data_IF_666772697847
#
_entry.id   IF_666772697847
#
_cell.length_a   1.000
_cell.length_b   1.000
_cell.length_c   1.000
_cell.angle_alpha   90.00
_cell.angle_beta   90.00
_cell.angle_gamma   90.00
#
_symmetry.space_group_name_H-M   'P 1'
#
loop_
_entity.id
_entity.type
_entity.pdbx_description
1 polymer ?
#
# COMPACT_ATOMS: atom_id res chain seq x y z
N UNK A 1 -1.94 11.07 5.85
CA UNK A 1 -0.70 10.41 4.74
C UNK A 1 0.29 10.75 4.69
N UNK A 2 0.76 12.27 5.39
CA UNK A 2 2.11 12.97 5.57
C UNK A 2 2.70 11.63 6.62
N UNK A 3 1.85 11.35 7.82
CA UNK A 3 2.84 10.55 8.74
C UNK A 3 3.39 9.25 7.53
N UNK A 4 2.52 8.61 7.02
CA UNK A 4 3.03 7.61 6.27
C UNK A 4 4.01 7.51 5.27
N UNK A 5 3.99 9.06 4.29
CA UNK A 5 4.81 9.24 3.26
C UNK A 5 6.32 9.01 4.06
N UNK A 6 6.16 10.03 5.18
CA UNK A 6 7.67 10.20 6.13
C UNK A 6 8.16 8.98 6.60
N UNK A 7 7.35 7.79 6.75
CA UNK A 7 7.69 6.68 7.05
C UNK A 7 8.55 5.62 5.99
N UNK A 8 7.79 5.68 5.26
CA UNK A 8 8.47 5.41 3.30
C UNK A 8 9.84 6.15 3.07
N UNK A 9 10.17 7.47 3.44
CA UNK A 9 11.00 8.05 3.44
C UNK A 9 11.74 7.79 3.95
N UNK A 10 12.22 7.55 5.54
CA UNK A 10 12.96 7.22 6.55
C UNK A 10 13.46 6.00 6.29
N UNK A 11 12.12 4.74 5.89
CA UNK A 11 12.45 3.50 5.12
C UNK A 11 13.76 3.46 4.10
N UNK A 12 13.34 4.27 3.22
CA UNK A 12 14.24 4.55 2.18
C UNK A 12 15.63 4.38 2.49
N UNK A 13 15.51 5.90 3.19
CA UNK A 13 16.62 6.69 3.77
C UNK A 13 17.93 5.77 4.80
N UNK A 14 16.97 4.92 4.88
CA UNK A 14 17.99 4.24 6.21
C UNK A 14 18.25 2.84 5.12
N UNK A 15 18.16 2.73 3.42
CA UNK A 15 18.58 1.99 2.72
C UNK A 15 19.52 2.56 1.89
N UNK A 16 20.50 3.79 2.15
CA UNK A 16 20.90 5.13 1.42
C UNK A 16 20.32 5.34 0.26
N UNK A 17 19.21 5.48 -0.35
CA UNK A 17 18.27 5.97 -1.39
C UNK A 17 17.89 7.31 -1.55
N UNK A 18 18.59 8.43 -0.51
CA UNK A 18 18.72 9.27 -0.42
C UNK A 18 17.49 10.23 -0.79
N UNK A 19 16.24 10.26 -0.68
CA UNK A 19 14.71 10.74 -0.74
C UNK A 19 14.65 11.62 -0.22
N UNK A 20 14.64 13.02 -0.71
CA UNK A 20 14.21 13.99 0.12
C UNK A 20 13.57 14.29 0.83
N UNK A 21 13.62 14.39 2.02
CA UNK A 21 12.05 14.90 3.23
C UNK A 21 10.98 15.78 2.58
N UNK A 22 11.04 16.37 2.13
CA UNK A 22 10.16 17.38 1.09
C UNK A 22 9.81 16.52 0.18
N UNK A 23 9.96 15.52 -0.08
CA UNK A 23 9.11 15.03 -1.25
C UNK A 23 7.48 14.53 -0.94
N UNK A 24 7.55 14.57 0.47
CA UNK A 24 5.98 14.61 1.13
C UNK A 24 5.53 14.84 1.16
N UNK A 25 5.60 16.52 1.31
CA UNK A 25 4.87 17.74 1.28
C UNK A 25 4.49 18.16 -0.84
N UNK A 26 5.84 17.78 -1.42
CA UNK A 26 5.40 18.01 -2.63
C UNK A 26 4.27 16.78 -3.25
N UNK A 27 4.13 15.59 -2.86
CA UNK A 27 3.38 14.46 -3.09
C UNK A 27 1.64 15.03 -3.20
N UNK A 28 1.80 15.67 -1.94
CA UNK A 28 0.35 16.15 -0.96
C UNK A 28 0.14 17.23 -1.77
N UNK A 29 0.96 18.36 -2.13
CA UNK A 29 0.75 19.26 -2.75
C UNK A 29 -0.20 19.15 -4.20
N UNK A 30 0.70 18.18 -5.17
CA UNK A 30 0.39 17.28 -6.08
C UNK A 30 -1.22 16.55 -6.32
N UNK A 31 -1.06 15.64 -5.09
CA UNK A 31 -2.62 15.36 -5.15
C UNK A 31 -3.51 15.72 -5.06
N UNK A 32 -3.43 17.48 -4.17
CA UNK A 32 -4.59 18.31 -3.99
C UNK A 32 -4.65 19.04 -5.34
N UNK A 33 -4.20 19.52 -6.07
CA UNK A 33 -4.61 19.84 -7.84
C UNK A 33 -4.66 18.45 -8.36
N UNK A 34 -4.73 17.56 -8.23
CA UNK A 34 -5.39 16.38 -9.17
C UNK A 34 -6.85 15.91 -9.69
N UNK A 35 -7.62 16.85 -8.36
CA UNK A 35 -9.01 16.32 -8.73
C UNK A 35 -9.25 15.09 -8.53
N UNK A 36 -10.15 14.47 -8.50
CA UNK A 36 -11.26 13.39 -8.36
C UNK A 36 -10.44 12.11 -9.11
N UNK A 37 -9.20 11.29 -8.71
CA UNK A 37 -8.39 10.73 -8.90
C UNK A 37 -8.68 9.32 -8.50
N UNK A 38 -8.94 8.16 -8.58
CA UNK A 38 -9.33 6.49 -8.65
C UNK A 38 -7.69 6.02 -8.68
N UNK A 39 -6.73 5.05 -7.22
CA UNK A 39 -5.75 5.01 -7.51
C UNK A 39 -6.03 3.05 -8.06
N UNK A 40 -4.97 2.64 -8.95
CA UNK A 40 -5.14 1.17 -9.14
C UNK A 40 -5.34 0.72 -8.75
N UNK A 41 -4.76 0.38 -7.16
CA UNK A 41 -4.76 -0.70 -6.40
C UNK A 41 -7.17 -0.77 -5.48
N UNK A 42 -7.36 0.43 -5.69
CA UNK A 42 -8.69 0.74 -5.43
C UNK A 42 -8.99 -0.31 -6.88
N UNK A 43 -9.03 -0.26 -8.31
CA UNK A 43 -9.64 -0.46 -9.30
C UNK A 43 -9.36 -2.01 -9.15
N UNK A 44 -8.08 -2.52 -8.52
CA UNK A 44 -8.20 -4.32 -8.54
C UNK A 44 -9.42 -4.41 -7.27
N UNK A 45 -9.30 -4.07 -6.54
CA UNK A 45 -9.98 -4.41 -5.14
C UNK A 45 -11.39 -4.54 -5.94
N UNK A 46 -11.70 -3.55 -6.76
CA UNK A 46 -13.36 -3.48 -6.85
C UNK A 46 -13.49 -4.73 -8.37
N UNK A 47 -12.20 -4.93 -8.87
CA UNK A 47 -12.45 -5.70 -10.11
C UNK A 47 -12.44 -6.78 -9.25
N UNK A 48 -12.10 -7.33 -8.40
CA UNK A 48 -11.96 -8.55 -7.88
C UNK A 48 -10.25 -9.41 -8.60
N UNK A 49 -9.48 -8.53 -8.69
CA UNK A 49 -8.15 -8.64 -9.74
C UNK A 49 -6.83 -8.95 -8.53
N UNK A 50 -6.12 -10.09 -8.63
CA UNK A 50 -5.08 -9.76 -7.63
C UNK A 50 -4.36 -8.18 -7.28
N UNK A 51 -4.40 -7.53 -5.71
CA UNK A 51 -3.89 -6.15 -5.38
C UNK A 51 -1.96 -6.89 -5.46
N UNK A 52 -1.29 -5.72 -6.03
CA UNK A 52 0.08 -5.32 -6.15
C UNK A 52 0.69 -5.77 -4.42
N UNK A 53 0.27 -6.24 -3.81
CA UNK A 53 0.51 -6.06 -2.08
C UNK A 53 1.95 -6.11 -2.09
N UNK A 54 2.90 -7.48 -2.55
CA UNK A 54 4.55 -7.53 -2.66
C UNK A 54 5.01 -6.70 -2.74
N UNK A 55 5.05 -5.55 -4.10
CA UNK A 55 5.53 -5.24 -4.47
C UNK A 55 5.59 -3.43 -3.75
N UNK A 56 4.39 -3.12 -3.73
CA UNK A 56 4.09 -1.95 -3.37
C UNK A 56 4.05 -1.21 -2.00
N UNK A 57 3.73 -2.83 -1.09
CA UNK A 57 3.86 -2.46 0.45
C UNK A 57 4.07 -3.31 1.86
N UNK A 58 4.52 -4.73 0.90
CA UNK A 58 4.91 -5.45 1.99
C UNK A 58 6.52 -5.93 1.85
N UNK A 59 7.12 -5.42 0.75
CA UNK A 59 8.63 -5.06 0.47
C UNK A 59 9.22 -4.30 0.91
N UNK A 60 8.43 -2.62 1.17
CA UNK A 60 8.73 -1.66 1.03
C UNK A 60 8.66 -1.80 3.05
N UNK A 61 8.11 -2.82 3.35
CA UNK A 61 7.19 -2.53 4.99
C UNK A 61 8.99 -3.30 5.67
N UNK A 62 9.02 -4.29 4.90
CA UNK A 62 10.29 -5.56 5.22
C UNK A 62 11.54 -4.81 5.42
N UNK A 63 11.78 -3.85 4.06
CA UNK A 63 13.08 -3.37 4.24
C UNK A 63 13.07 -2.54 5.10
N UNK A 64 12.45 -1.46 5.66
CA UNK A 64 12.35 -0.76 6.34
C UNK A 64 12.54 -1.14 7.80
N UNK A 65 11.89 -2.76 8.22
CA UNK A 65 12.03 -3.00 9.58
C UNK A 65 13.62 -3.98 9.52
N UNK A 66 14.17 -4.66 8.42
CA UNK A 66 14.86 -5.03 7.95
C UNK A 66 16.70 -4.39 8.37
N UNK A 67 15.50 -2.57 8.02
CA UNK A 67 16.76 -1.31 8.68
C UNK A 67 16.92 -1.04 9.92
N UNK A 68 15.84 -1.32 10.67
CA UNK A 68 15.99 -0.63 12.06
C UNK A 68 14.54 0.21 12.55
N UNK A 69 14.04 0.45 11.10
CA UNK A 69 12.83 1.57 11.06
C UNK A 69 11.97 1.22 11.38
N UNK A 70 10.87 1.87 12.40
CA UNK A 70 10.07 1.82 12.78
C UNK A 70 8.84 2.41 12.27
N UNK A 71 7.94 1.64 11.36
CA UNK A 71 6.99 2.02 9.98
C UNK A 71 5.41 1.99 10.40
N UNK A 72 5.29 1.52 11.72
CA UNK A 72 3.80 1.21 12.20
C UNK A 72 2.60 1.57 11.50
N UNK A 73 2.18 2.76 10.64
CA UNK A 73 1.23 3.10 9.77
C UNK A 73 1.49 2.10 8.03
N UNK A 74 2.86 1.97 7.66
CA UNK A 74 2.97 1.38 6.86
C UNK A 74 2.39 -0.25 6.85
N UNK A 75 2.84 -0.40 8.66
CA UNK A 75 2.54 -1.77 8.97
C UNK A 75 0.90 -2.24 8.65
N UNK A 76 0.37 -1.18 9.57
CA UNK A 76 -1.24 -1.45 9.42
C UNK A 76 -1.71 -1.25 8.21
N UNK A 77 -1.13 -0.52 7.01
CA UNK A 77 -1.92 0.04 5.99
C UNK A 77 -2.24 -1.44 5.44
N UNK A 78 -0.65 -2.60 4.91
CA UNK A 78 0.16 -3.47 4.74
C UNK A 78 -1.08 -4.64 5.11
N UNK A 79 -1.26 -4.71 6.53
CA UNK A 79 -2.20 -5.58 7.25
C UNK A 79 -3.62 -5.61 6.72
N UNK A 80 -4.35 -4.58 6.65
CA UNK A 80 -5.28 -3.98 6.00
C UNK A 80 -5.28 -4.61 5.13
N UNK A 81 -4.75 -3.96 3.48
CA UNK A 81 -4.69 -4.49 2.65
C UNK A 81 -4.51 -6.22 2.33
N UNK A 82 -4.03 -6.66 3.05
CA UNK A 82 -3.47 -8.05 3.12
C UNK A 82 -5.07 -8.68 3.25
N UNK A 83 -5.86 -8.21 4.23
CA UNK A 83 -6.66 -8.80 5.07
C UNK A 83 -7.97 -8.90 3.39
N UNK A 84 -8.38 -7.35 2.98
CA UNK A 84 -8.87 -7.25 1.72
C UNK A 84 -8.92 -8.53 0.73
N UNK A 85 -7.51 -8.25 0.55
CA UNK A 85 -6.90 -9.30 -0.49
C UNK A 85 -7.67 -10.99 -0.52
N UNK A 86 -6.92 -11.30 1.22
CA UNK A 86 -7.74 -12.55 1.52
C UNK A 86 -9.31 -12.80 1.60
N UNK A 87 -9.87 -11.64 2.24
CA UNK A 87 -11.46 -11.68 1.52
C UNK A 87 -12.26 -11.99 0.28
N UNK A 88 -11.25 -11.06 -0.56
CA UNK A 88 -11.84 -11.37 -2.01
C UNK A 88 -11.37 -12.35 -2.85
N UNK A 89 -10.67 -13.25 -2.33
CA UNK A 89 -9.78 -14.93 -3.02
C UNK A 89 -10.61 -15.69 -2.19
N UNK A 90 -11.18 -15.21 -0.77
CA UNK A 90 -12.26 -16.57 -0.20
C UNK A 90 -13.33 -16.37 -1.16
N UNK A 91 -14.13 -15.04 -1.54
CA UNK A 91 -15.11 -15.01 -2.03
C UNK A 91 -15.28 -15.44 -3.56
N UNK A 92 -13.82 -15.38 -4.54
CA UNK A 92 -13.73 -15.92 -5.81
C UNK A 92 -13.98 -17.75 -5.61
N UNK A 93 -13.55 -17.94 -4.60
CA UNK A 93 -12.78 -19.92 -4.34
C UNK A 93 -14.34 -20.58 -3.89
N UNK A 94 -15.29 -19.54 -3.55
CA UNK A 94 -16.84 -20.29 -3.26
C UNK A 94 -17.28 -20.96 -4.23
N UNK A 95 -17.38 -22.78 -4.17
CA UNK A 95 -18.34 -23.43 -5.49
C UNK A 95 -19.33 -22.19 -5.82
N UNK A 96 -19.76 -21.71 -6.87
CA UNK A 96 -20.40 -21.41 -7.87
C UNK A 96 -22.13 -22.99 -7.32
N UNK A 97 -22.56 -22.57 -6.69
CA UNK A 97 -23.44 -23.75 -6.61
C UNK A 97 -24.44 -23.51 -7.94
N UNK A 98 -24.62 -25.04 -8.49
CA UNK A 98 -25.35 -25.18 -9.60
C UNK A 98 -26.79 -25.41 -8.98
N UNK A 99 -27.68 -24.82 -9.74
CA UNK A 99 -29.47 -25.05 -9.55
C UNK A 99 -30.25 -25.58 -8.58
N UNK A 100 -31.00 -24.64 -7.61
CA UNK A 100 -32.38 -25.15 -7.68
C UNK A 100 -33.15 -24.65 -8.42
#
# INVERSE_FOLDING_TARGET
>A
VRELMNEVIVGANAQNLDVDPACAEIQIARTRSMGAYRASTLIDFERRQPLELEALFLEPLRRAQRAGVTVPRLAALGGVLAQLDRLSKDEHDRPSHPDQ
#
